data_IF_732240243809
#
_entry.id   IF_732240243809
#
_cell.length_a   1.000
_cell.length_b   1.000
_cell.length_c   1.000
_cell.angle_alpha   90.00
_cell.angle_beta   90.00
_cell.angle_gamma   90.00
#
_symmetry.space_group_name_H-M   'P 1'
#
loop_
_entity.id
_entity.type
_entity.pdbx_description
1 polymer ?
#
# COMPACT_ATOMS: atom_id res chain seq x y z
N UNK A 1 -15.90 1.69 -1.43
CA UNK A 1 -15.19 1.26 -2.62
C UNK A 1 -15.59 1.27 -3.85
N UNK A 2 -14.65 1.26 -5.08
CA UNK A 2 -15.46 0.40 -6.41
C UNK A 2 -15.62 -0.11 -6.90
N UNK A 3 -15.08 -1.29 -6.14
CA UNK A 3 -15.76 -2.96 -6.62
C UNK A 3 -16.14 -3.69 -5.27
N UNK A 4 -15.63 -3.91 -4.40
CA UNK A 4 -16.38 -4.28 -3.00
C UNK A 4 -15.98 -3.54 -1.86
N UNK A 5 -17.09 -2.92 -0.68
CA UNK A 5 -16.67 -2.68 -0.14
C UNK A 5 -16.50 -3.60 1.05
N UNK A 6 -16.63 -4.53 1.10
CA UNK A 6 -16.78 -5.75 1.96
C UNK A 6 -16.26 -7.01 1.07
N UNK A 7 -15.39 -8.03 1.32
CA UNK A 7 -14.81 -8.91 0.96
C UNK A 7 -14.16 -9.76 2.55
N UNK A 8 -15.52 -10.85 2.30
CA UNK A 8 -15.66 -11.64 3.55
C UNK A 8 -15.33 -13.22 2.78
N UNK A 9 -14.84 -13.91 3.33
CA UNK A 9 -13.95 -15.76 2.70
C UNK A 9 -14.93 -16.55 3.54
N UNK A 10 -15.06 -17.49 2.14
CA UNK A 10 -16.17 -18.86 2.15
C UNK A 10 -15.33 -19.74 2.47
N UNK A 11 -14.97 -19.82 4.19
CA UNK A 11 -14.23 -20.78 4.85
C UNK A 11 -14.36 -22.40 4.40
N UNK A 12 -15.44 -22.38 3.76
CA UNK A 12 -15.49 -24.18 2.91
C UNK A 12 -14.61 -24.06 1.87
N UNK A 13 -14.40 -23.50 1.36
CA UNK A 13 -13.57 -23.46 -0.28
C UNK A 13 -12.11 -23.27 -0.44
N UNK A 14 -11.50 -22.49 0.84
CA UNK A 14 -10.26 -22.17 0.66
C UNK A 14 -9.92 -21.77 -0.78
N UNK A 15 -10.82 -21.23 -1.56
CA UNK A 15 -10.15 -20.36 -3.13
C UNK A 15 -10.36 -18.99 -2.92
N UNK A 16 -8.86 -18.24 -3.50
CA UNK A 16 -8.79 -17.17 -3.99
C UNK A 16 -9.37 -16.75 -4.51
N UNK A 17 -10.08 -15.45 -3.99
CA UNK A 17 -10.39 -14.32 -4.68
C UNK A 17 -9.96 -13.43 -5.81
N UNK A 18 -10.18 -13.45 -7.20
CA UNK A 18 -10.06 -12.88 -8.12
C UNK A 18 -10.63 -11.77 -8.99
N UNK A 19 -9.86 -10.54 -8.86
CA UNK A 19 -10.77 -9.41 -10.22
C UNK A 19 -9.27 -8.59 -10.76
N UNK A 20 -10.20 -8.46 -11.88
CA UNK A 20 -9.73 -7.35 -12.40
C UNK A 20 -10.20 -6.04 -12.47
N UNK A 21 -9.97 -4.53 -12.79
CA UNK A 21 -10.40 -3.52 -12.40
C UNK A 21 -9.69 -2.60 -13.82
N UNK A 22 -10.66 -1.82 -15.03
CA UNK A 22 -9.66 -1.05 -15.55
C UNK A 22 -10.16 0.29 -15.14
N UNK A 23 -9.23 1.40 -15.05
CA UNK A 23 -9.84 2.82 -14.70
C UNK A 23 -9.53 3.48 -16.42
N UNK A 24 -10.66 3.72 -16.88
CA UNK A 24 -10.73 3.80 -18.53
C UNK A 24 -10.69 5.33 -18.86
N UNK A 25 -11.35 6.15 -17.54
CA UNK A 25 -11.59 7.49 -17.77
C UNK A 25 -10.27 8.40 -17.24
N UNK A 26 -10.32 9.75 -17.94
CA UNK A 26 -9.52 10.58 -18.50
C UNK A 26 -9.30 10.50 -16.66
N UNK A 27 -10.07 10.96 -15.71
CA UNK A 27 -10.29 10.95 -14.63
C UNK A 27 -10.84 10.06 -13.79
N UNK A 28 -10.56 9.40 -12.87
CA UNK A 28 -11.10 8.39 -12.33
C UNK A 28 -11.24 8.89 -10.43
N UNK A 29 -12.02 8.67 -9.95
CA UNK A 29 -12.67 9.15 -8.83
C UNK A 29 -13.31 8.25 -7.63
N UNK A 30 -12.70 7.59 -6.58
CA UNK A 30 -13.35 6.25 -6.01
C UNK A 30 -12.81 6.44 -4.34
N UNK A 31 -13.27 5.66 -3.80
CA UNK A 31 -12.59 5.42 -2.21
C UNK A 31 -11.73 4.37 -2.18
N UNK A 32 -11.36 3.23 -2.79
CA UNK A 32 -10.76 2.17 -2.51
C UNK A 32 -11.11 1.11 -3.49
N UNK A 33 -10.36 0.12 -4.26
CA UNK A 33 -10.96 -0.76 -5.09
C UNK A 33 -11.87 -1.93 -4.30
N UNK A 34 -11.09 -2.20 -3.28
CA UNK A 34 -11.44 -3.00 -2.37
C UNK A 34 -11.76 -2.02 -0.55
N UNK A 35 -12.56 -1.87 0.19
CA UNK A 35 -12.49 -1.37 1.13
C UNK A 35 -12.49 -2.06 2.03
N UNK A 36 -12.52 -3.32 2.18
CA UNK A 36 -12.02 -3.96 3.30
C UNK A 36 -11.66 -5.45 2.95
N UNK A 37 -10.51 -6.27 3.07
CA UNK A 37 -10.31 -7.42 2.96
C UNK A 37 -10.49 -8.25 4.28
N UNK A 38 -11.37 -9.03 4.43
CA UNK A 38 -12.15 -9.69 5.49
C UNK A 38 -10.61 -10.49 6.41
N UNK A 39 -10.99 -11.19 7.21
CA UNK A 39 -9.77 -11.56 8.07
C UNK A 39 -9.83 -13.47 7.51
N UNK A 40 -8.19 -13.74 6.84
CA UNK A 40 -7.85 -15.20 6.41
C UNK A 40 -8.54 -15.28 5.04
N UNK A 41 -8.73 -13.91 4.14
CA UNK A 41 -9.10 -14.02 2.88
C UNK A 41 -7.78 -13.83 1.92
N UNK A 42 -7.51 -14.39 1.24
CA UNK A 42 -6.45 -14.66 0.15
C UNK A 42 -7.26 -13.90 -1.57
N UNK A 43 -6.46 -12.67 -1.97
CA UNK A 43 -7.14 -12.42 -2.96
C UNK A 43 -6.50 -11.81 -4.40
N UNK A 44 -6.48 -11.58 -5.32
CA UNK A 44 -5.28 -11.42 -6.74
C UNK A 44 -6.43 -10.48 -6.86
N UNK A 45 -5.94 -9.23 -7.25
CA UNK A 45 -6.33 -7.81 -7.97
C UNK A 45 -5.20 -7.55 -8.93
N UNK A 46 -6.09 -7.69 -9.88
CA UNK A 46 -5.08 -6.56 -11.26
C UNK A 46 -6.42 -5.27 -11.46
N UNK A 47 -5.13 -4.20 -11.40
CA UNK A 47 -5.77 -3.44 -11.99
C UNK A 47 -4.96 -2.91 -13.32
N UNK A 48 -5.47 -2.44 -14.52
CA UNK A 48 -4.78 -1.95 -15.82
C UNK A 48 -5.38 -0.19 -15.62
N UNK A 49 -4.78 0.77 -15.46
CA UNK A 49 -4.52 2.06 -15.15
C UNK A 49 -4.82 2.58 -16.84
N UNK A 50 -5.53 3.07 -17.49
CA UNK A 50 -5.47 4.12 -18.71
C UNK A 50 -6.20 5.20 -18.58
N UNK A 51 -6.04 5.69 -17.03
CA UNK A 51 -6.55 7.00 -16.62
C UNK A 51 -5.26 8.00 -16.37
N UNK A 52 -5.41 9.21 -16.63
CA UNK A 52 -4.67 10.66 -17.00
C UNK A 52 -4.08 10.58 -15.21
N UNK A 53 -5.17 10.60 -14.17
CA UNK A 53 -4.93 10.66 -12.97
C UNK A 53 -6.09 9.92 -11.96
N UNK A 54 -5.84 9.28 -11.12
CA UNK A 54 -6.66 8.89 -10.11
C UNK A 54 -6.68 9.37 -8.68
N UNK A 55 -7.78 9.41 -8.48
CA UNK A 55 -8.18 10.13 -7.05
C UNK A 55 -8.78 8.83 -5.97
N UNK A 56 -8.40 8.66 -5.01
CA UNK A 56 -8.88 7.83 -4.14
C UNK A 56 -9.13 8.55 -2.68
N UNK A 57 -10.05 8.74 -2.45
CA UNK A 57 -10.69 9.29 -1.00
C UNK A 57 -11.89 8.27 -0.32
N UNK A 58 -11.00 8.51 0.93
CA UNK A 58 -12.34 7.91 2.15
C UNK A 58 -11.76 8.61 3.55
N UNK A 59 -13.21 8.40 4.31
CA UNK A 59 -13.16 8.95 5.36
C UNK A 59 -12.34 7.94 7.03
N UNK A 60 -12.05 6.68 6.58
CA UNK A 60 -11.40 5.66 7.15
C UNK A 60 -10.09 5.50 6.64
N UNK A 61 -9.57 4.41 6.67
CA UNK A 61 -8.31 3.75 5.92
C UNK A 61 -8.53 4.20 4.41
N UNK A 62 -7.42 4.94 3.67
CA UNK A 62 -7.83 4.74 1.87
C UNK A 62 -6.55 3.97 1.45
N UNK A 63 -6.77 3.36 0.45
CA UNK A 63 -5.64 3.08 -0.34
C UNK A 63 -6.13 2.68 -2.16
N UNK A 64 -5.34 2.69 -2.79
CA UNK A 64 -5.26 2.82 -4.06
C UNK A 64 -6.29 1.13 -4.22
N UNK A 65 -5.33 0.34 -3.52
CA UNK A 65 -5.75 -1.41 -4.07
C UNK A 65 -7.11 -1.29 -2.40
N UNK A 66 -6.39 -1.30 -1.30
CA UNK A 66 -7.13 -1.34 -0.35
C UNK A 66 -6.94 -0.16 0.63
N UNK A 67 -8.07 -0.45 1.39
CA UNK A 67 -8.43 0.71 2.41
C UNK A 67 -7.97 -0.03 3.78
N UNK A 68 -8.45 -1.35 4.22
CA UNK A 68 -7.62 -1.89 5.01
C UNK A 68 -8.30 -3.61 4.52
N UNK A 69 -6.85 -4.02 4.82
CA UNK A 69 -6.97 -5.51 5.76
C UNK A 69 -6.98 -6.16 6.63
N UNK A 70 -7.86 -6.76 6.51
CA UNK A 70 -8.13 -7.60 8.20
C UNK A 70 -6.97 -8.62 8.54
N UNK A 71 -6.73 -9.49 9.64
CA UNK A 71 -5.84 -10.49 10.43
C UNK A 71 -5.87 -11.49 9.58
N UNK A 72 -4.16 -11.87 9.12
CA UNK A 72 -3.84 -12.96 8.03
C UNK A 72 -4.41 -13.10 6.67
N UNK A 73 -5.16 -11.89 6.63
CA UNK A 73 -5.22 -11.96 4.97
C UNK A 73 -4.05 -11.39 4.07
N UNK A 74 -4.14 -11.58 2.93
CA UNK A 74 -3.28 -11.76 1.61
C UNK A 74 -3.80 -11.23 0.73
N UNK A 75 -3.50 -9.95 0.02
CA UNK A 75 -3.68 -9.54 -1.28
C UNK A 75 -2.18 -9.44 -2.10
N UNK A 76 -2.44 -9.70 -3.16
CA UNK A 76 -1.22 -9.63 -4.49
C UNK A 76 -1.91 -8.70 -5.18
N UNK A 77 -1.49 -7.69 -5.70
CA UNK A 77 -1.72 -6.82 -6.96
C UNK A 77 -0.79 -6.56 -7.84
N UNK A 78 -1.46 -6.76 -9.25
CA UNK A 78 -0.55 -6.37 -10.29
C UNK A 78 -1.16 -5.25 -10.68
N UNK A 79 -0.27 -4.63 -11.11
CA UNK A 79 -0.63 -3.08 -11.59
C UNK A 79 -0.17 -3.18 -13.30
N UNK A 80 -0.91 -2.38 -14.27
CA UNK A 80 -0.40 -1.98 -15.57
C UNK A 80 -0.78 -0.66 -15.56
N UNK A 81 -0.01 0.25 -16.71
CA UNK A 81 -0.10 1.65 -17.01
C UNK A 81 0.37 2.51 -16.10
N UNK A 82 0.04 3.84 -16.17
CA UNK A 82 1.14 4.97 -15.24
C UNK A 82 -0.22 5.91 -14.93
N UNK A 83 -0.24 6.26 -13.94
CA UNK A 83 -1.34 7.72 -13.82
C UNK A 83 -0.41 8.93 -12.59
N UNK A 84 -0.99 9.62 -12.43
CA UNK A 84 -1.14 10.15 -11.20
C UNK A 84 -2.11 9.89 -10.11
N UNK A 85 -1.68 9.40 -8.95
CA UNK A 85 -2.38 8.89 -8.05
C UNK A 85 -2.15 9.80 -6.76
N UNK A 86 -3.72 10.37 -6.90
CA UNK A 86 -4.34 11.01 -5.13
C UNK A 86 -4.90 10.68 -4.16
N UNK A 87 -4.27 10.16 -3.30
CA UNK A 87 -4.41 8.85 -2.21
C UNK A 87 -5.33 10.21 -0.87
N UNK A 88 -6.30 10.03 -0.33
CA UNK A 88 -6.67 10.65 0.58
C UNK A 88 -7.36 10.07 2.33
N UNK A 89 -7.22 10.04 2.99
CA UNK A 89 -7.63 9.78 3.66
C UNK A 89 -8.08 11.02 5.26
N UNK A 90 -9.27 11.15 5.84
CA UNK A 90 -10.15 12.54 6.20
C UNK A 90 -9.97 12.11 7.68
N UNK A 91 -10.08 10.99 7.82
CA UNK A 91 -10.17 10.72 9.06
C UNK A 91 -8.87 9.61 10.03
N UNK A 92 -8.62 8.80 8.62
CA UNK A 92 -7.96 7.84 9.13
C UNK A 92 -6.72 7.55 8.43
N UNK A 93 -5.88 6.46 8.01
CA UNK A 93 -4.50 6.17 7.48
C UNK A 93 -4.63 6.34 5.90
N UNK A 94 -3.44 6.56 4.99
CA UNK A 94 -3.51 7.01 3.78
C UNK A 94 -2.00 5.81 3.14
N UNK A 95 -2.06 4.87 2.39
CA UNK A 95 -0.94 4.54 1.47
C UNK A 95 -1.57 4.23 0.04
N UNK A 96 -0.78 4.43 -0.87
CA UNK A 96 -0.19 4.72 -2.07
C UNK A 96 -1.23 3.55 -2.66
N UNK A 97 -1.05 2.35 -2.11
CA UNK A 97 -1.60 0.89 -2.28
C UNK A 97 -2.64 0.43 -1.44
N UNK A 98 -1.98 0.31 -0.11
CA UNK A 98 -3.09 0.29 1.28
C UNK A 98 -3.13 1.03 2.32
N UNK A 99 -3.95 1.14 2.88
CA UNK A 99 -4.59 2.45 3.82
C UNK A 99 -3.79 1.61 5.08
N UNK A 100 -4.31 0.46 5.72
CA UNK A 100 -4.33 -0.08 6.71
C UNK A 100 -4.10 -1.76 6.74
N UNK A 101 -3.07 -2.27 7.26
CA UNK A 101 -2.77 -4.04 7.37
C UNK A 101 -2.80 -4.14 8.67
N UNK A 102 -3.75 -5.00 9.29
CA UNK A 102 -4.21 -5.89 10.37
C UNK A 102 -2.95 -7.04 10.79
N UNK A 103 -2.84 -7.23 12.29
CA UNK A 103 -1.90 -8.41 11.89
C UNK A 103 -2.25 -9.72 11.20
N UNK A 104 -0.44 -10.04 11.05
CA UNK A 104 -0.54 -11.56 10.12
C UNK A 104 -1.01 -10.87 9.10
N UNK A 105 -1.10 -9.86 8.51
CA UNK A 105 -1.60 -9.71 6.94
C UNK A 105 -0.44 -9.91 6.02
N UNK A 106 -0.47 -9.92 4.85
CA UNK A 106 0.75 -9.93 3.65
C UNK A 106 0.40 -9.40 2.78
N UNK A 107 0.84 -8.54 2.00
CA UNK A 107 0.32 -7.53 0.56
C UNK A 107 1.75 -7.64 0.03
N UNK A 108 1.83 -8.16 -1.89
CA UNK A 108 2.12 -8.74 -2.31
C UNK A 108 2.36 -7.79 -3.53
N UNK A 109 3.11 -6.93 -4.05
CA UNK A 109 3.08 -5.53 -5.74
C UNK A 109 3.99 -6.85 -6.75
N UNK A 110 3.08 -7.39 -7.33
CA UNK A 110 3.64 -7.76 -8.64
C UNK A 110 3.30 -7.12 -9.75
N UNK A 111 4.76 -6.86 -11.06
CA UNK A 111 4.72 -5.92 -11.53
C UNK A 111 4.90 -4.56 -11.49
N UNK A 112 5.23 -3.57 -12.19
CA UNK A 112 5.69 -2.01 -11.93
C UNK A 112 4.76 -0.80 -11.46
N UNK A 113 5.01 -0.65 -10.48
CA UNK A 113 3.81 0.77 -9.61
C UNK A 113 4.92 1.94 -9.60
N UNK A 114 4.56 3.15 -9.86
CA UNK A 114 4.49 4.55 -9.97
C UNK A 114 3.47 5.05 -9.36
N UNK A 115 4.05 5.92 -8.30
CA UNK A 115 3.43 6.70 -7.56
C UNK A 115 3.87 8.19 -7.70
N UNK A 116 3.36 9.15 -8.72
CA UNK A 116 3.86 10.26 -9.04
C UNK A 116 2.88 11.41 -8.57
N UNK A 117 1.74 11.64 -7.21
CA UNK A 117 0.42 12.16 -7.25
C UNK A 117 0.93 12.37 -5.63
N UNK A 118 0.00 12.18 -4.77
CA UNK A 118 0.05 12.64 -3.75
C UNK A 118 -0.96 11.74 -2.93
N UNK A 119 -0.04 11.41 -1.40
CA UNK A 119 -0.91 10.71 -0.40
C UNK A 119 -1.18 11.70 0.83
N UNK A 120 -2.27 11.89 1.60
CA UNK A 120 -2.97 12.80 2.47
C UNK A 120 -3.61 11.94 3.30
N UNK A 121 -2.85 11.61 4.59
CA UNK A 121 -3.82 11.33 5.30
C UNK A 121 -4.09 12.02 6.74
N UNK A 122 -5.23 12.41 7.97
CA UNK A 122 -5.55 12.47 9.11
C UNK A 122 -4.41 11.55 10.16
N UNK A 123 -4.06 10.67 10.00
CA UNK A 123 -3.56 9.88 10.80
C UNK A 123 -1.87 9.76 9.85
N UNK A 124 -1.65 8.67 9.61
CA UNK A 124 -0.10 7.76 9.37
C UNK A 124 -0.45 7.85 7.67
N UNK A 125 0.82 8.55 7.01
CA UNK A 125 0.99 8.58 5.49
C UNK A 125 2.05 7.61 5.19
N UNK A 126 1.99 6.60 4.09
CA UNK A 126 2.33 6.07 3.85
C UNK A 126 2.90 6.00 1.70
N UNK A 127 4.27 6.35 1.50
CA UNK A 127 4.13 6.17 0.22
C UNK A 127 3.32 5.05 -0.64
N UNK A 128 3.18 3.49 0.06
CA UNK A 128 2.67 2.26 -0.14
C UNK A 128 1.72 2.26 1.23
N UNK A 129 2.00 2.33 2.41
CA UNK A 129 1.05 1.45 2.83
C UNK A 129 1.32 2.45 4.54
N UNK A 130 -0.17 2.91 4.68
CA UNK A 130 -0.31 4.07 5.48
C UNK A 130 0.06 3.42 6.95
N UNK A 131 -0.67 2.42 7.80
CA UNK A 131 -0.49 1.67 8.56
C UNK A 131 0.01 0.08 8.42
N UNK A 132 0.88 -0.48 9.19
CA UNK A 132 1.01 -2.22 9.38
C UNK A 132 1.55 -2.18 10.34
N UNK A 133 0.67 -4.09 10.76
CA UNK A 133 0.70 -4.45 12.48
C UNK A 133 1.14 -5.72 11.94
N UNK A 134 2.40 -6.21 12.32
CA UNK A 134 2.93 -7.46 12.18
C UNK A 134 2.73 -8.17 10.55
N UNK A 135 2.37 -6.85 9.93
CA UNK A 135 2.03 -7.51 8.44
C UNK A 135 3.50 -7.36 7.72
N UNK A 136 3.56 -8.24 6.40
CA UNK A 136 4.56 -8.41 5.42
C UNK A 136 4.62 -7.79 3.95
N UNK A 137 5.46 -7.05 3.54
CA UNK A 137 5.26 -6.37 2.03
C UNK A 137 6.28 -7.35 1.13
N UNK A 138 5.76 -7.22 0.44
CA UNK A 138 6.82 -8.31 -0.79
C UNK A 138 6.74 -7.17 -2.12
N UNK A 139 8.14 -7.04 -2.84
CA UNK A 139 7.68 -6.40 -4.23
C UNK A 139 8.42 -8.06 -5.29
N UNK A 140 7.49 -8.58 -5.72
CA UNK A 140 8.04 -9.46 -7.29
C UNK A 140 8.25 -8.36 -8.91
N UNK A 141 7.69 -6.67 -8.73
CA UNK A 141 7.90 -6.02 -9.32
C UNK A 141 8.90 -4.64 -8.55
N UNK A 142 8.97 -3.82 -9.88
CA UNK A 142 9.49 -2.50 -9.54
C UNK A 142 7.92 -0.98 -8.79
N UNK A 143 8.42 -0.53 -7.56
CA UNK A 143 7.89 0.32 -7.27
C UNK A 143 8.64 1.57 -7.01
N UNK A 144 7.91 2.59 -7.41
CA UNK A 144 8.68 4.16 -6.92
C UNK A 144 7.59 5.01 -6.61
N UNK A 145 8.23 5.24 -5.68
CA UNK A 145 7.39 6.71 -4.91
C UNK A 145 8.04 8.09 -5.40
N UNK A 146 7.82 9.30 -5.98
CA UNK A 146 8.36 10.30 -6.35
C UNK A 146 7.20 11.95 -6.01
N UNK A 147 5.90 11.59 -5.67
CA UNK A 147 5.05 12.71 -5.34
C UNK A 147 5.75 13.19 -3.74
N UNK A 148 4.03 13.74 -3.34
CA UNK A 148 4.14 14.00 -1.96
C UNK A 148 3.18 13.12 -1.11
N UNK A 149 3.93 13.01 0.51
CA UNK A 149 3.26 11.96 1.33
C UNK A 149 3.55 13.00 2.46
N UNK A 150 1.48 13.03 2.67
CA UNK A 150 1.73 13.99 4.00
C UNK A 150 0.84 13.41 5.14
N UNK A 151 1.13 13.20 6.37
CA UNK A 151 0.35 12.66 7.34
C UNK A 151 0.36 13.66 8.88
N UNK A 152 -0.57 13.57 9.25
CA UNK A 152 -0.52 14.07 10.80
C UNK A 152 0.45 14.05 11.36
N UNK A 153 -0.03 12.46 11.81
CA UNK A 153 1.01 11.94 12.97
C UNK A 153 2.32 11.53 12.37
N UNK A 154 2.68 10.86 11.57
CA UNK A 154 3.97 10.48 10.69
C UNK A 154 3.49 10.24 9.25
N UNK A 155 5.07 10.30 8.87
CA UNK A 155 4.80 10.24 7.17
C UNK A 155 6.42 9.19 6.81
N UNK A 156 6.04 7.91 5.42
CA UNK A 156 7.00 7.39 5.28
C UNK A 156 6.55 7.26 4.14
N UNK A 157 8.10 6.93 3.33
CA UNK A 157 8.28 6.81 1.83
C UNK A 157 7.99 5.42 1.35
N UNK A 158 7.42 4.79 2.52
CA UNK A 158 6.77 3.16 2.07
C UNK A 158 6.04 2.80 3.44
N UNK A 159 6.26 2.83 4.69
CA UNK A 159 5.11 3.17 5.92
C UNK A 159 4.74 4.29 6.68
N UNK A 160 3.47 4.71 6.29
CA UNK A 160 3.43 6.07 7.60
C UNK A 160 3.97 5.30 8.92
N UNK A 161 3.60 4.64 9.07
CA UNK A 161 3.26 3.57 11.03
C UNK A 161 4.22 2.19 10.46
N UNK A 162 5.09 1.00 11.05
CA UNK A 162 4.83 -0.25 10.98
C UNK A 162 5.42 -0.52 12.57
N UNK A 163 4.52 -1.01 12.90
CA UNK A 163 4.50 -1.68 14.07
C UNK A 163 5.03 -3.60 14.20
N UNK A 164 5.58 -4.09 15.30
CA UNK A 164 6.10 -5.59 15.22
C UNK A 164 6.61 -5.71 16.38
N UNK A 165 5.68 -7.07 17.11
CA UNK A 165 6.07 -8.12 18.08
C UNK A 165 6.63 -9.43 17.88
N UNK A 166 7.14 -9.18 16.62
CA UNK A 166 7.54 -10.40 16.11
C UNK A 166 9.34 -10.30 16.53
N UNK A 167 10.04 -11.65 16.57
CA UNK A 167 11.16 -11.54 17.17
C UNK A 167 11.89 -10.89 15.75
N UNK A 168 11.52 -11.36 14.43
CA UNK A 168 12.48 -11.45 13.52
C UNK A 168 11.68 -10.41 12.33
N UNK A 169 12.07 -9.44 11.83
CA UNK A 169 11.20 -9.09 10.70
C UNK A 169 12.47 -8.24 9.92
N UNK A 170 11.73 -8.71 8.11
CA UNK A 170 13.11 -8.59 7.01
C UNK A 170 12.15 -7.69 5.70
N UNK A 171 12.48 -6.50 5.77
CA UNK A 171 12.35 -5.69 4.51
C UNK A 171 12.74 -6.26 3.15
N UNK A 172 13.02 -6.74 2.07
CA UNK A 172 13.35 -6.45 1.07
C UNK A 172 13.21 -4.72 0.35
N UNK A 173 13.78 -4.09 0.42
CA UNK A 173 13.68 -3.30 -0.72
C UNK A 173 14.31 -2.70 -2.15
N UNK A 174 14.92 -3.74 -2.18
CA UNK A 174 15.93 -3.94 -3.63
C UNK A 174 15.01 -3.26 -4.61
N UNK A 175 14.07 -3.63 -4.59
CA UNK A 175 12.84 -3.13 -5.73
C UNK A 175 11.93 -2.00 -5.57
N UNK A 176 12.47 -1.31 -4.43
CA UNK A 176 11.76 -0.10 -4.23
C UNK A 176 12.36 1.24 -4.10
N UNK A 177 12.21 2.23 -4.62
CA UNK A 177 12.93 3.69 -5.13
C UNK A 177 11.36 4.68 -4.19
N UNK A 178 12.34 5.39 -3.39
CA UNK A 178 11.92 6.80 -2.92
C UNK A 178 12.69 7.78 -3.09
N UNK A 179 11.67 9.19 -4.04
CA UNK A 179 12.34 10.28 -3.86
C UNK A 179 11.06 10.99 -4.11
N UNK A 180 10.40 11.31 -2.92
CA UNK A 180 9.33 11.80 -2.81
C UNK A 180 8.92 13.06 -1.16
N UNK A 181 8.29 13.70 -1.50
CA UNK A 181 8.46 14.68 -0.22
C UNK A 181 7.73 14.52 0.87
N UNK A 182 8.44 14.41 2.19
CA UNK A 182 7.79 14.04 3.28
C UNK A 182 7.44 14.82 4.35
N UNK A 183 5.86 15.58 4.35
CA UNK A 183 5.06 16.50 5.27
C UNK A 183 4.95 15.61 6.54
N UNK A 184 5.36 15.91 7.68
CA UNK A 184 4.75 15.20 8.75
C UNK A 184 5.11 15.48 10.81
N UNK A 185 4.59 15.15 11.71
CA UNK A 185 5.20 15.62 12.81
C UNK A 185 6.13 14.57 13.00
N UNK A 186 6.23 13.39 12.96
CA UNK A 186 7.78 12.47 12.11
C UNK A 186 7.58 12.18 10.44
N UNK A 187 8.52 12.17 10.36
CA UNK A 187 8.64 11.90 8.52
C UNK A 187 10.46 11.01 8.36
N UNK A 188 10.54 9.67 7.84
CA UNK A 188 11.24 9.16 7.66
C UNK A 188 11.26 8.13 6.18
N UNK A 189 12.29 8.01 5.83
CA UNK A 189 12.67 7.70 4.17
C UNK A 189 11.95 6.21 3.65
N UNK A 190 11.71 5.02 4.58
CA UNK A 190 11.01 4.00 4.86
C UNK A 190 9.67 4.38 5.91
N UNK A 191 10.09 4.43 7.31
CA UNK A 191 8.83 3.86 8.13
C UNK A 191 9.24 6.10 9.01
N UNK A 192 7.74 6.60 8.98
CA UNK A 192 7.33 7.51 9.52
C UNK A 192 7.61 7.28 10.72
N UNK A 193 6.66 6.12 11.40
CA UNK A 193 7.09 5.96 12.42
C UNK A 193 7.34 4.00 12.88
N UNK A 194 8.82 3.66 13.48
CA UNK A 194 8.74 1.66 13.69
C UNK A 194 8.91 1.75 15.64
N UNK A 195 7.82 0.97 15.18
CA UNK A 195 7.87 0.60 16.89
C UNK A 195 7.96 -1.31 16.37
N UNK A 196 9.35 -1.76 16.93
CA UNK A 196 9.79 -3.31 16.72
C UNK A 196 10.24 -3.53 17.99
N UNK A 197 9.78 -4.56 18.60
CA UNK A 197 9.93 -5.16 20.14
C UNK A 197 11.17 -6.55 19.74
N UNK A 198 11.63 -6.82 18.21
CA UNK A 198 12.95 -7.61 17.71
C UNK A 198 13.62 -6.97 16.90
N UNK A 199 14.25 -8.18 16.08
CA UNK A 199 15.18 -7.28 15.07
C UNK A 199 14.98 -7.32 13.65
N UNK A 200 14.94 -5.85 13.11
CA UNK A 200 14.49 -5.54 12.04
C UNK A 200 15.87 -5.67 11.51
N UNK A 201 15.46 -6.33 10.30
CA UNK A 201 16.82 -6.34 8.69
C UNK A 201 16.22 -5.71 7.32
N UNK A 202 16.68 -4.87 7.16
CA UNK A 202 16.48 -4.32 5.65
C UNK A 202 17.50 -4.48 4.52
N UNK A 203 17.17 -5.23 4.03
CA UNK A 203 17.37 -6.18 2.62
C UNK A 203 17.46 -4.80 1.34
N UNK A 204 18.40 -4.70 1.29
CA UNK A 204 19.13 -3.60 0.17
C UNK A 204 19.91 -4.22 -0.79
N UNK A 205 19.39 -4.90 -1.98
CA UNK A 205 20.86 -5.23 -3.41
C UNK A 205 20.98 -4.32 -3.85
N UNK A 206 22.30 -3.95 -4.24
CA UNK A 206 22.09 -3.10 -5.54
C UNK A 206 22.63 -3.92 -6.57
N UNK A 207 21.20 -4.38 -7.28
CA UNK A 207 21.35 -4.61 -8.92
C UNK A 207 22.09 -3.33 -9.55
N UNK A 208 23.35 -3.96 -9.51
CA UNK A 208 23.91 -3.05 -10.38
C UNK A 208 23.22 -2.70 -12.19
N UNK A 209 23.08 -1.74 -12.01
CA UNK A 209 23.33 -1.25 -12.99
C UNK A 209 23.52 -1.08 -14.06
N UNK A 210 23.69 -2.77 -14.87
CA UNK A 210 24.30 -2.85 -16.09
C UNK A 210 24.64 -1.81 -16.74
N UNK A 211 25.59 -1.10 -16.85
CA UNK A 211 26.20 -0.20 -17.53
C UNK A 211 25.96 -0.52 -18.96
N UNK A 212 25.59 1.03 -19.64
CA UNK A 212 25.54 1.07 -20.73
C UNK A 212 26.47 1.83 -20.89
#
# INVERSE_FOLDING_TARGET
>A
ALFAEHVIHDTEKNTTAQWSVSLMNAEAAFSSVIGTLGENVNAKLTITNNADSVSVSGSGSAGLACGRMEKNSSLTVITSGSASYNVSSSSGNAGGMIGTMADGSAFTLNNEFALTGEVTAAGYAGGLVGYAENASVSFEGTAMVSGTVSGALATGGVFGYYKSSEAENSFDISRYSVSCTLNGESSGGLFGKLENSGNMTIIKNDTEAAGI
#
